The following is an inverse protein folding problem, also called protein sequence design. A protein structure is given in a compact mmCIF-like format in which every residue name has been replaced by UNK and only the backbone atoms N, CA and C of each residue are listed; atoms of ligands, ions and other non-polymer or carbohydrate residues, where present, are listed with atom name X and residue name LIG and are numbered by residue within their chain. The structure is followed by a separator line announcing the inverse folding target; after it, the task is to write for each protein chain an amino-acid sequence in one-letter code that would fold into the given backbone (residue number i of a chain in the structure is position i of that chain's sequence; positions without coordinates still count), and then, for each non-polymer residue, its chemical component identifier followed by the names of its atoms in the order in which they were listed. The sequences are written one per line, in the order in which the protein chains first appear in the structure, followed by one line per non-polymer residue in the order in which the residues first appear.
data_IF_062967101008
#
_entry.id   IF_062967101008
#
_cell.length_a   1.000
_cell.length_b   1.000
_cell.length_c   1.000
_cell.angle_alpha   90.00
_cell.angle_beta   90.00
_cell.angle_gamma   90.00
#
_symmetry.space_group_name_H-M   'P 1'
#
loop_
_entity.id
_entity.type
_entity.pdbx_description
1 polymer ?
#
# COMPACT_ATOMS: atom_id res chain seq x y z
N UNK A 1 48.52 -5.33 -3.37
CA UNK A 1 47.79 -5.70 -2.55
C UNK A 1 46.75 -4.40 -2.43
N UNK A 2 45.31 -4.41 -3.05
CA UNK A 2 44.59 -3.30 -3.27
C UNK A 2 42.85 -3.85 -3.20
N UNK A 3 42.86 -3.99 -2.03
CA UNK A 3 41.07 -4.40 -1.97
C UNK A 3 40.54 -3.53 -2.09
N UNK A 4 39.65 -3.53 -3.24
CA UNK A 4 38.35 -2.51 -3.22
C UNK A 4 37.19 -3.46 -2.86
N UNK A 5 37.37 -3.17 -0.93
CA UNK A 5 35.82 -3.19 -0.69
C UNK A 5 34.37 -2.26 -1.50
N UNK A 6 34.30 -2.29 -2.28
CA UNK A 6 32.65 -1.81 -2.62
C UNK A 6 32.17 -2.49 -2.23
N UNK A 7 32.00 -1.85 -0.72
CA UNK A 7 30.37 -1.94 -0.09
C UNK A 7 29.24 -1.90 -0.86
N UNK A 8 28.45 -2.97 -1.04
CA UNK A 8 26.82 -3.15 -2.12
C UNK A 8 26.34 -2.40 -0.82
N UNK A 9 26.47 -0.69 -0.57
CA UNK A 9 25.13 -0.17 -0.27
C UNK A 9 24.10 -0.30 -1.13
N UNK A 10 23.23 -0.78 -1.24
CA UNK A 10 22.24 -1.01 -1.69
C UNK A 10 21.30 0.85 -1.63
N UNK A 11 21.31 1.36 -3.37
CA UNK A 11 21.09 2.32 -3.18
C UNK A 11 20.11 3.69 -2.78
N UNK A 12 20.64 4.34 -1.07
CA UNK A 12 19.91 4.42 -0.46
C UNK A 12 18.99 6.19 -1.37
N UNK A 13 18.97 6.02 -2.30
CA UNK A 13 18.60 6.83 -3.66
C UNK A 13 16.99 6.28 -4.24
N UNK A 14 17.33 4.64 -4.00
CA UNK A 14 15.81 4.21 -4.35
C UNK A 14 15.09 4.50 -3.31
N UNK A 15 15.06 4.11 -2.25
CA UNK A 15 13.97 4.64 -0.58
C UNK A 15 13.56 6.22 -1.23
N UNK A 16 14.68 7.43 -1.25
CA UNK A 16 14.43 8.83 -1.35
C UNK A 16 13.36 8.91 -2.36
N UNK A 17 13.63 8.01 -4.10
CA UNK A 17 13.23 8.79 -4.58
C UNK A 17 11.48 7.95 -4.43
N UNK A 18 11.09 7.06 -3.84
CA UNK A 18 10.04 6.74 -3.36
C UNK A 18 9.12 7.12 -2.68
N UNK A 19 10.26 7.75 -1.85
CA UNK A 19 9.79 8.88 -0.67
C UNK A 19 8.89 9.93 -1.12
N UNK A 20 9.88 10.24 -2.24
CA UNK A 20 9.39 11.94 -3.02
C UNK A 20 7.78 11.08 -3.39
N UNK A 21 8.08 10.15 -4.76
CA UNK A 21 6.55 9.89 -4.97
C UNK A 21 5.93 9.29 -3.77
N UNK A 22 5.80 8.99 -3.21
CA UNK A 22 4.84 9.09 -1.55
C UNK A 22 4.12 10.06 -1.02
N UNK A 23 5.26 10.85 -1.04
CA UNK A 23 4.77 12.76 -0.89
C UNK A 23 4.03 13.16 -1.81
N UNK A 24 3.84 13.12 -3.19
CA UNK A 24 3.45 13.59 -4.06
C UNK A 24 2.11 12.60 -3.93
N UNK A 25 1.96 11.50 -3.92
CA UNK A 25 0.88 11.11 -4.13
C UNK A 25 0.08 12.11 -2.91
N UNK A 26 0.42 11.98 -1.34
CA UNK A 26 -0.26 12.48 -0.23
C UNK A 26 -0.78 13.71 -0.80
N UNK A 27 -0.02 14.53 -1.30
CA UNK A 27 -0.01 16.38 -1.93
C UNK A 27 -2.01 15.86 -2.68
N UNK A 28 -1.50 14.86 -3.51
CA UNK A 28 -2.78 14.69 -4.53
C UNK A 28 -4.01 14.03 -4.18
N UNK A 29 -3.87 13.37 -2.93
CA UNK A 29 -4.61 12.53 -1.84
C UNK A 29 -5.42 14.21 -1.28
N UNK A 30 -4.72 14.92 -0.44
CA UNK A 30 -5.31 15.95 0.29
C UNK A 30 -5.77 17.30 -0.59
N UNK A 31 -5.38 17.35 -1.89
CA UNK A 31 -5.90 18.35 -3.08
C UNK A 31 -7.02 17.72 -3.51
N UNK A 32 -7.38 16.21 -3.91
CA UNK A 32 -8.41 15.86 -4.61
C UNK A 32 -9.19 15.72 -2.80
N UNK A 33 -9.27 15.36 -1.85
CA UNK A 33 -10.42 15.38 -0.53
C UNK A 33 -10.53 16.84 0.25
N UNK A 34 -9.87 17.71 -0.68
CA UNK A 34 -10.07 19.32 0.09
C UNK A 34 -10.83 19.76 -1.26
N UNK A 35 -10.30 20.35 -2.10
CA UNK A 35 -10.61 20.96 -3.38
C UNK A 35 -11.73 20.59 -4.13
N UNK A 36 -12.33 19.07 -4.54
CA UNK A 36 -13.01 18.50 -5.05
C UNK A 36 -14.34 18.22 -4.54
N UNK A 37 -15.37 18.99 -3.86
CA UNK A 37 -16.88 18.45 -3.07
C UNK A 37 -17.46 17.56 -4.24
N UNK A 38 -16.78 15.67 -4.91
CA UNK A 38 -17.80 14.76 -5.18
C UNK A 38 -18.50 14.01 -4.17
N UNK A 39 -18.98 14.78 -3.22
CA UNK A 39 -19.43 14.33 -2.22
C UNK A 39 -18.68 12.33 -2.06
N UNK A 40 -20.24 11.36 -2.16
CA UNK A 40 -19.91 10.30 -1.84
C UNK A 40 -18.73 9.76 -2.65
N UNK A 41 -18.36 10.05 -3.65
CA UNK A 41 -17.41 9.49 -4.85
C UNK A 41 -15.59 9.92 -4.71
N UNK A 42 -15.64 10.95 -3.23
CA UNK A 42 -14.56 11.37 -3.10
C UNK A 42 -14.08 10.23 -1.97
N UNK A 43 -14.68 9.60 -1.68
CA UNK A 43 -14.44 8.81 -0.28
C UNK A 43 -14.10 7.70 -1.36
N UNK A 44 -14.15 6.97 -2.44
CA UNK A 44 -14.08 5.93 -3.85
C UNK A 44 -12.92 6.41 -4.28
N UNK A 45 -12.55 7.35 -4.60
CA UNK A 45 -11.02 7.84 -4.57
C UNK A 45 -10.32 7.74 -3.52
N UNK A 46 -10.34 8.71 -2.60
CA UNK A 46 -8.90 8.20 -1.67
C UNK A 46 -8.85 6.96 -1.19
N UNK A 47 -9.93 5.72 -1.11
CA UNK A 47 -9.82 4.67 -1.15
C UNK A 47 -8.97 3.94 -2.52
N UNK A 48 -8.82 4.45 -3.56
CA UNK A 48 -7.80 3.63 -4.94
C UNK A 48 -6.60 4.45 -4.21
N UNK A 49 -6.66 5.80 -4.19
CA UNK A 49 -5.35 6.01 -3.71
C UNK A 49 -4.53 5.97 -2.08
N UNK A 50 -5.24 5.66 -1.67
CA UNK A 50 -4.41 4.77 -0.30
C UNK A 50 -4.08 3.29 -0.60
N UNK A 51 -4.41 2.81 -1.97
CA UNK A 51 -4.58 1.17 -1.86
C UNK A 51 -2.99 1.35 -2.91
N UNK A 52 -3.23 2.38 -3.83
CA UNK A 52 -1.76 2.59 -4.36
C UNK A 52 -0.50 3.00 -3.70
N UNK A 53 -0.77 3.84 -2.32
CA UNK A 53 0.01 4.01 -1.44
C UNK A 53 0.84 2.76 -0.74
N UNK A 54 -0.39 2.09 0.11
CA UNK A 54 0.15 0.91 0.71
C UNK A 54 0.82 0.46 -0.39
N UNK A 55 0.25 -0.24 -1.91
CA UNK A 55 1.34 -1.30 -2.52
C UNK A 55 2.17 -0.77 -2.63
N UNK A 56 2.92 0.84 -2.96
CA UNK A 56 4.44 1.52 -2.99
C UNK A 56 5.30 0.65 -1.56
N UNK A 57 4.39 1.50 -0.87
CA UNK A 57 5.17 0.82 0.55
C UNK A 57 5.46 -0.31 0.65
N UNK A 58 4.90 -1.50 0.45
CA UNK A 58 5.14 -2.71 0.61
C UNK A 58 5.95 -3.39 -0.31
N UNK A 59 5.98 -2.79 -1.32
CA UNK A 59 6.85 -3.08 -2.69
C UNK A 59 8.35 -2.88 -1.66
N UNK A 60 8.47 -1.62 -1.31
CA UNK A 60 9.46 -0.81 -1.48
C UNK A 60 10.52 -0.56 -0.17
N UNK A 61 9.40 -0.33 1.06
CA UNK A 61 9.71 -0.20 2.43
C UNK A 61 9.53 -1.21 3.12
N UNK A 62 8.85 -2.38 2.72
CA UNK A 62 8.94 -3.58 3.80
C UNK A 62 9.98 -4.44 2.55
N UNK A 63 10.72 -4.42 1.63
CA UNK A 63 11.38 -5.02 1.03
C UNK A 63 11.09 -6.55 0.20
N UNK A 64 9.62 -5.84 0.26
CA UNK A 64 9.05 -7.13 -0.14
C UNK A 64 9.59 -7.30 -1.79
N UNK A 65 9.40 -6.62 -2.26
CA UNK A 65 10.38 -7.48 -4.33
C UNK A 65 11.89 -7.33 -4.06
N UNK A 66 12.67 -7.85 -2.81
CA UNK A 66 13.65 -8.49 -3.05
C UNK A 66 14.12 -9.50 -2.31
N UNK A 67 12.87 -9.64 -1.18
CA UNK A 67 12.95 -10.95 -0.23
C UNK A 67 12.53 -11.99 -1.22
N UNK A 68 12.73 -13.26 -0.25
CA UNK A 68 12.29 -14.41 -1.19
C UNK A 68 10.86 -14.59 -0.86
N UNK A 69 10.09 -15.44 -2.02
CA UNK A 69 8.73 -15.95 -2.20
C UNK A 69 7.98 -16.44 -1.03
N UNK A 70 8.66 -16.66 0.63
CA UNK A 70 8.10 -17.21 1.38
C UNK A 70 7.67 -15.64 2.21
N UNK A 71 8.57 -14.75 2.10
CA UNK A 71 7.80 -13.08 2.69
C UNK A 71 6.80 -12.92 1.77
N UNK A 72 6.68 -13.09 0.54
CA UNK A 72 5.53 -12.40 -0.29
C UNK A 72 4.08 -13.95 0.17
N UNK A 73 4.22 -15.16 0.83
CA UNK A 73 3.38 -15.34 1.08
C UNK A 73 2.44 -14.97 2.47
N UNK A 74 4.15 -14.48 3.23
CA UNK A 74 3.62 -13.99 4.81
C UNK A 74 2.57 -12.48 4.73
N UNK A 75 3.29 -11.43 3.46
CA UNK A 75 2.55 -10.57 3.32
C UNK A 75 0.61 -10.98 2.74
N UNK A 76 0.96 -11.83 1.83
CA UNK A 76 -0.55 -11.94 1.18
C UNK A 76 -1.15 -12.75 1.99
N UNK A 77 -0.95 -13.92 2.77
CA UNK A 77 -1.91 -14.52 3.99
C UNK A 77 -2.61 -13.70 4.51
N UNK A 78 -2.05 -12.89 5.52
CA UNK A 78 -3.12 -12.30 6.73
C UNK A 78 -4.02 -10.98 5.91
N UNK A 79 -3.61 -10.89 4.34
CA UNK A 79 -4.79 -9.65 3.99
C UNK A 79 -6.24 -10.46 3.13
N UNK A 80 -5.46 -11.71 2.54
CA UNK A 80 -6.75 -12.82 2.17
C UNK A 80 -7.39 -13.16 3.33
N UNK A 81 -6.58 -13.07 4.79
CA UNK A 81 -7.72 -13.74 5.58
C UNK A 81 -8.19 -12.19 6.22
N UNK A 82 -8.01 -11.31 6.24
CA UNK A 82 -8.90 -10.09 6.45
C UNK A 82 -9.88 -9.74 5.29
N UNK A 83 -9.40 -9.81 4.19
CA UNK A 83 -10.86 -9.70 3.27
C UNK A 83 -11.40 -11.04 3.51
N UNK A 84 -11.42 -12.07 3.76
CA UNK A 84 -12.55 -13.13 4.16
C UNK A 84 -13.11 -12.51 5.27
N UNK A 85 -12.76 -12.38 6.27
CA UNK A 85 -13.44 -11.61 7.45
C UNK A 85 -14.38 -10.53 7.37
N UNK A 86 -13.77 -9.51 6.72
CA UNK A 86 -14.38 -8.58 5.73
C UNK A 86 -15.70 -8.49 5.02
N UNK A 87 -15.55 -9.29 4.30
CA UNK A 87 -16.85 -9.81 3.45
C UNK A 87 -17.46 -10.78 4.06
N UNK A 88 -17.37 -11.80 4.81
CA UNK A 88 -18.33 -12.86 5.53
C UNK A 88 -19.21 -11.56 6.41
N UNK A 89 -18.42 -11.18 7.03
CA UNK A 89 -18.92 -10.12 8.56
C UNK A 89 -19.86 -9.09 7.47
N UNK A 90 -19.36 -8.83 6.60
CA UNK A 90 -20.57 -7.67 5.74
C UNK A 90 -21.53 -8.94 5.21
N UNK A 91 -21.54 -10.07 4.25
CA UNK A 91 -22.30 -10.66 4.42
C UNK A 91 -23.68 -11.07 4.97
N UNK A 92 -23.17 -11.76 6.39
CA UNK A 92 -23.77 -11.52 7.79
C UNK A 92 -24.56 -10.94 8.37
N UNK A 93 -24.13 -9.09 8.22
CA UNK A 93 -24.69 -8.44 8.84
C UNK A 93 -25.93 -7.81 7.82
N UNK A 94 -25.77 -8.02 6.25
CA UNK A 94 -26.35 -7.06 5.36
C UNK A 94 -27.74 -8.87 5.39
N UNK A 95 -27.52 -9.77 5.46
CA UNK A 95 -28.23 -10.66 5.89
C UNK A 95 -29.49 -10.80 6.82
N UNK A 96 -28.75 -9.94 7.82
CA UNK A 96 -29.58 -9.86 9.06
C UNK A 96 -30.49 -8.79 8.87
N UNK A 97 -30.22 -7.51 8.28
CA UNK A 97 -30.55 -6.50 8.14
C UNK A 97 -31.85 -6.39 6.86
N UNK A 98 -31.60 -7.29 5.95
CA UNK A 98 -32.37 -7.81 5.05
C UNK A 98 -33.29 -8.96 5.27
N UNK A 99 -34.65 -8.14 5.22
CA UNK A 99 -35.78 -9.37 5.99
C UNK A 99 -36.07 -10.78 4.81
#
# INVERSE_FOLDING_TARGET
MSENHDEHITPYKTYVIIWLILMALTVITVYVAREIDLGSINLFVAMIIASIKATIVALFFMHLKYEDSITWVFALYPLFLLSLLIGLTSIDVFNRIVP
#
